data_IF_631759680485
#
_entry.id   IF_631759680485
#
_cell.length_a   1.000
_cell.length_b   1.000
_cell.length_c   1.000
_cell.angle_alpha   90.00
_cell.angle_beta   90.00
_cell.angle_gamma   90.00
#
_symmetry.space_group_name_H-M   'P 1'
#
loop_
_entity.id
_entity.type
_entity.pdbx_description
1 polymer ?
#
# COMPACT_ATOMS: atom_id res chain seq x y z
N UNK A 1 -16.69 -15.40 -1.63
CA UNK A 1 -15.81 -15.10 -1.64
C UNK A 1 -16.03 -13.64 -0.18
N UNK A 2 -17.16 -13.59 -0.36
CA UNK A 2 -17.52 -12.18 0.49
C UNK A 2 -17.54 -12.72 1.75
N UNK A 3 -18.21 -13.85 2.58
CA UNK A 3 -18.50 -14.24 3.67
C UNK A 3 -17.12 -15.01 4.32
N UNK A 4 -15.89 -15.15 3.84
CA UNK A 4 -15.00 -15.73 4.22
C UNK A 4 -13.57 -15.12 4.26
N UNK A 5 -13.53 -13.99 3.51
CA UNK A 5 -12.94 -12.96 3.57
C UNK A 5 -12.57 -12.32 5.00
N UNK A 6 -13.61 -11.42 5.13
CA UNK A 6 -13.79 -10.92 6.92
C UNK A 6 -13.11 -12.04 8.07
N UNK A 7 -13.84 -13.14 8.25
CA UNK A 7 -13.45 -13.73 8.86
C UNK A 7 -12.32 -14.73 9.50
N UNK A 8 -11.81 -14.81 8.07
CA UNK A 8 -9.85 -15.06 7.99
C UNK A 8 -9.09 -13.87 8.17
N UNK A 9 -9.71 -12.59 7.80
CA UNK A 9 -8.95 -11.48 8.03
C UNK A 9 -9.00 -11.46 9.64
N UNK A 10 -10.06 -11.32 9.99
CA UNK A 10 -10.38 -11.27 12.16
C UNK A 10 -9.50 -12.14 12.47
N UNK A 11 -9.18 -13.84 11.95
CA UNK A 11 -8.69 -14.62 12.51
C UNK A 11 -7.02 -14.70 12.45
N UNK A 12 -6.71 -14.18 11.12
CA UNK A 12 -5.12 -14.19 10.58
C UNK A 12 -4.57 -12.53 10.67
N UNK A 13 -5.14 -12.14 10.45
CA UNK A 13 -4.56 -10.34 10.27
C UNK A 13 -4.78 -9.04 11.15
N UNK A 14 -6.29 -9.44 11.56
CA UNK A 14 -6.93 -8.31 12.71
C UNK A 14 -5.94 -8.19 14.04
N UNK A 15 -5.24 -8.87 14.22
CA UNK A 15 -3.89 -8.90 15.52
C UNK A 15 -3.04 -7.85 15.55
N UNK A 16 -3.05 -7.32 14.07
CA UNK A 16 -1.76 -6.18 14.00
C UNK A 16 -2.33 -4.99 12.64
N UNK A 17 -2.88 -5.62 11.53
CA UNK A 17 -4.08 -4.45 10.85
C UNK A 17 -5.54 -4.48 11.37
N UNK A 18 -6.32 -3.20 10.57
CA UNK A 18 -7.58 -3.17 10.35
C UNK A 18 -7.85 -2.95 9.55
N UNK A 19 -9.21 -3.16 9.50
CA UNK A 19 -9.68 -2.82 8.00
C UNK A 19 -11.55 -1.39 8.28
N UNK A 20 -10.63 -0.17 8.19
CA UNK A 20 -11.26 1.16 8.56
C UNK A 20 -11.34 1.18 10.28
N UNK A 21 -10.50 0.99 10.98
CA UNK A 21 -10.30 0.69 12.55
C UNK A 21 -10.99 -0.94 13.06
N UNK A 22 -11.67 -1.74 12.45
CA UNK A 22 -12.36 -2.45 12.79
C UNK A 22 -11.65 -4.04 12.32
N UNK A 23 -11.52 -5.29 12.99
CA UNK A 23 -11.02 -6.56 12.60
C UNK A 23 -11.53 -6.92 11.17
N UNK A 24 -12.75 -6.34 10.89
CA UNK A 24 -13.53 -7.33 9.54
C UNK A 24 -14.77 -7.72 9.53
N UNK A 25 -14.94 -7.92 11.02
CA UNK A 25 -16.07 -8.27 11.79
C UNK A 25 -16.93 -7.40 12.19
N UNK A 26 -16.66 -5.70 12.80
CA UNK A 26 -17.11 -4.81 13.15
C UNK A 26 -16.79 -4.72 14.47
N UNK A 27 -16.21 -5.30 14.92
CA UNK A 27 -15.05 -5.23 16.32
C UNK A 27 -14.15 -4.07 16.14
N UNK A 28 -14.03 -3.41 16.68
CA UNK A 28 -13.05 -2.28 16.76
C UNK A 28 -11.46 -2.90 17.51
N UNK A 29 -10.08 -2.52 16.82
CA UNK A 29 -8.89 -2.66 17.21
C UNK A 29 -8.36 -1.57 17.81
N UNK A 30 -7.78 -1.50 18.97
CA UNK A 30 -7.57 -0.03 19.91
C UNK A 30 -6.01 0.04 19.85
N UNK A 31 -5.60 -1.03 19.51
CA UNK A 31 -3.96 -0.85 19.01
C UNK A 31 -3.10 -1.32 18.06
N UNK A 32 -3.86 -1.16 16.76
CA UNK A 32 -3.01 -1.72 15.53
C UNK A 32 -1.40 -1.50 15.61
N UNK A 33 -0.83 -2.68 15.21
CA UNK A 33 0.56 -2.55 14.97
C UNK A 33 0.93 -2.66 13.72
N UNK A 34 0.55 -2.58 12.36
CA UNK A 34 0.38 -2.16 11.08
C UNK A 34 -0.77 -1.69 10.71
N UNK A 35 -0.37 -1.47 9.04
CA UNK A 35 -1.39 -0.16 8.69
C UNK A 35 -2.75 -0.88 8.65
N UNK A 36 -3.69 0.32 8.30
CA UNK A 36 -5.31 -0.04 8.11
C UNK A 36 -5.44 -0.49 6.45
N UNK A 37 -5.81 -1.39 6.19
CA UNK A 37 -6.18 -2.16 4.94
C UNK A 37 -7.33 -2.00 4.11
N UNK A 38 -8.18 -1.00 4.74
CA UNK A 38 -9.59 -0.54 4.15
C UNK A 38 -9.20 0.12 2.73
N UNK A 39 -9.74 -0.43 1.74
CA UNK A 39 -9.56 0.90 0.50
C UNK A 39 -7.82 0.20 0.15
N UNK A 40 -7.49 -0.82 0.37
CA UNK A 40 -5.58 -0.50 0.09
C UNK A 40 -5.65 0.06 -1.92
N UNK A 41 -4.54 0.23 -1.53
CA UNK A 41 -4.13 0.98 -3.32
C UNK A 41 -5.24 1.84 -3.87
N UNK A 42 -6.56 1.87 -3.13
CA UNK A 42 -7.06 3.29 -4.01
C UNK A 42 -6.55 4.62 -4.05
N UNK A 43 -7.34 5.61 -4.77
CA UNK A 43 -6.95 6.66 -4.65
C UNK A 43 -6.79 7.58 -3.36
N UNK A 44 -7.83 7.16 -2.61
CA UNK A 44 -8.50 7.82 -1.37
C UNK A 44 -7.47 7.02 -0.25
N UNK A 45 -7.00 6.06 -0.16
CA UNK A 45 -6.03 5.76 0.34
C UNK A 45 -4.72 6.06 0.35
N UNK A 46 -4.22 6.04 -0.95
CA UNK A 46 -2.73 6.74 -1.27
C UNK A 46 -2.49 8.06 -0.65
N UNK A 47 -3.96 8.87 -1.28
CA UNK A 47 -3.86 10.56 -0.60
C UNK A 47 -3.76 10.71 0.42
N UNK A 48 -4.30 10.13 2.18
CA UNK A 48 -3.96 9.75 2.89
C UNK A 48 -2.26 9.43 3.13
N UNK A 49 -1.88 7.68 2.92
CA UNK A 49 -0.76 7.60 2.91
C UNK A 49 0.51 8.00 2.43
N UNK A 50 0.26 8.74 1.37
CA UNK A 50 1.58 9.67 0.93
C UNK A 50 1.20 11.74 1.08
N UNK A 51 0.46 11.56 2.68
CA UNK A 51 0.43 12.66 3.07
C UNK A 51 1.21 12.68 4.56
N UNK A 52 2.46 13.88 4.45
CA UNK A 52 3.60 13.94 4.93
C UNK A 52 3.25 13.61 6.66
N UNK A 53 2.01 14.17 7.07
CA UNK A 53 1.72 14.41 8.57
C UNK A 53 1.00 12.92 8.77
N UNK A 54 0.04 12.21 7.51
CA UNK A 54 -0.50 10.87 7.90
C UNK A 54 0.15 9.97 7.72
N UNK A 55 1.61 9.79 6.95
CA UNK A 55 2.09 8.62 6.94
C UNK A 55 2.48 8.12 8.31
N UNK A 56 2.86 8.96 9.22
CA UNK A 56 3.78 8.18 10.10
C UNK A 56 2.43 8.17 11.22
N UNK A 57 1.15 8.65 11.12
CA UNK A 57 -0.24 8.22 12.00
C UNK A 57 -0.12 6.68 12.71
N UNK A 58 -0.86 6.23 13.41
CA UNK A 58 -1.42 5.18 14.17
C UNK A 58 -2.39 4.11 12.90
N UNK A 59 -2.33 4.99 11.93
CA UNK A 59 -3.67 4.85 11.28
C UNK A 59 -2.69 3.87 9.91
N UNK A 60 -1.16 4.52 9.66
CA UNK A 60 -0.37 3.77 8.60
C UNK A 60 0.78 3.10 9.35
N UNK A 61 2.02 4.07 9.20
CA UNK A 61 3.24 3.37 9.70
C UNK A 61 3.47 3.83 11.30
N UNK A 62 3.02 4.08 12.04
CA UNK A 62 3.02 5.08 13.33
C UNK A 62 3.26 3.88 14.27
N UNK A 63 2.83 2.77 14.42
CA UNK A 63 3.32 1.96 15.63
C UNK A 63 4.08 0.66 14.75
N UNK A 64 4.79 0.61 13.78
CA UNK A 64 5.37 -0.08 12.88
C UNK A 64 6.84 0.48 13.53
N UNK A 65 8.16 -0.80 12.99
CA UNK A 65 9.54 0.15 13.08
C UNK A 65 9.75 1.07 12.19
N UNK A 66 8.77 1.32 10.90
CA UNK A 66 8.97 1.93 9.88
C UNK A 66 8.82 3.29 10.09
N UNK A 67 7.93 4.12 11.62
CA UNK A 67 7.54 4.98 11.69
C UNK A 67 8.18 6.44 11.94
N UNK A 68 9.18 6.09 12.42
CA UNK A 68 10.35 7.37 12.49
C UNK A 68 11.91 7.21 11.89
N UNK A 69 12.10 6.05 11.80
CA UNK A 69 13.11 6.52 10.78
C UNK A 69 13.21 5.63 9.37
N UNK A 70 11.92 5.86 8.87
CA UNK A 70 11.75 5.45 7.63
C UNK A 70 12.21 6.88 6.75
N UNK A 71 13.05 6.70 5.64
CA UNK A 71 13.43 7.12 4.79
C UNK A 71 12.12 7.66 3.54
N UNK A 72 11.13 6.99 3.84
CA UNK A 72 10.13 7.82 3.11
C UNK A 72 9.50 8.82 3.77
N UNK A 73 9.49 8.35 5.38
CA UNK A 73 8.85 9.44 5.84
C UNK A 73 9.46 10.74 5.69
N UNK A 74 11.27 10.58 6.29
CA UNK A 74 11.36 11.92 5.85
C UNK A 74 11.25 12.33 4.34
N UNK A 75 11.34 11.69 3.03
CA UNK A 75 11.34 11.99 2.04
C UNK A 75 9.48 12.55 2.01
N UNK A 76 9.18 12.15 2.55
CA UNK A 76 7.62 12.99 2.21
C UNK A 76 7.56 14.59 2.64
N UNK A 77 8.15 14.51 4.30
CA UNK A 77 8.43 15.67 4.86
C UNK A 77 9.29 16.79 4.35
N UNK A 78 10.06 16.51 3.67
CA UNK A 78 11.07 17.31 2.60
C UNK A 78 10.13 17.81 1.08
N UNK A 79 9.85 16.73 0.19
CA UNK A 79 9.29 16.81 -0.61
C UNK A 79 7.75 17.66 -0.78
N UNK A 80 6.99 17.58 0.19
CA UNK A 80 5.47 17.40 0.37
C UNK A 80 5.39 18.38 1.37
N UNK A 81 6.45 18.99 2.45
CA UNK A 81 5.71 20.33 3.22
C UNK A 81 4.95 21.07 2.80
N UNK A 82 3.75 21.75 3.35
CA UNK A 82 3.00 22.52 3.09
C UNK A 82 2.14 22.38 2.49
N UNK A 83 1.91 20.81 1.80
CA UNK A 83 1.16 20.48 0.64
C UNK A 83 -0.07 20.88 0.93
N UNK A 84 -0.83 21.21 2.17
CA UNK A 84 -2.24 21.82 2.17
C UNK A 84 -2.36 22.77 1.61
N UNK A 85 -1.78 24.14 1.49
CA UNK A 85 -1.31 24.94 0.78
C UNK A 85 -1.04 25.62 -0.23
N UNK A 86 -0.35 24.50 -0.74
CA UNK A 86 0.43 24.73 -1.94
C UNK A 86 -0.25 23.90 -3.07
N UNK A 87 -0.90 24.83 -4.18
CA UNK A 87 -1.89 24.03 -5.36
C UNK A 87 -0.99 23.17 -6.33
N UNK A 88 0.35 23.43 -6.14
CA UNK A 88 1.35 22.65 -7.44
C UNK A 88 1.94 21.86 -6.84
N UNK A 89 1.99 21.40 -5.46
CA UNK A 89 2.26 20.13 -4.77
C UNK A 89 1.03 19.39 -4.77
N UNK A 90 0.08 19.76 -4.33
CA UNK A 90 -1.38 18.71 -4.38
C UNK A 90 -1.32 18.04 -6.05
N UNK A 91 -1.22 19.08 -6.96
CA UNK A 91 -1.37 18.79 -8.60
C UNK A 91 -0.51 17.33 -8.80
N UNK A 92 1.12 17.32 -8.28
CA UNK A 92 2.10 16.72 -8.28
C UNK A 92 1.80 15.21 -7.37
N UNK A 93 1.25 15.40 -6.30
CA UNK A 93 0.71 14.12 -5.36
C UNK A 93 -0.69 14.19 -5.64
N UNK A 94 -1.36 14.38 -6.99
CA UNK A 94 -2.48 13.84 -7.83
C UNK A 94 -2.31 13.01 -8.36
N UNK A 95 -0.97 13.44 -9.27
CA UNK A 95 -0.56 12.79 -10.73
C UNK A 95 0.26 11.27 -10.16
N UNK A 96 0.72 11.49 -8.80
CA UNK A 96 1.60 10.14 -8.01
C UNK A 96 0.73 9.33 -7.74
N UNK A 97 -0.47 9.96 -7.39
CA UNK A 97 -1.21 9.11 -6.45
C UNK A 97 -2.17 8.06 -7.54
N UNK A 98 -2.56 8.97 -8.54
CA UNK A 98 -3.10 8.37 -9.83
C UNK A 98 -2.39 7.10 -10.50
N UNK A 99 -1.66 7.27 -10.66
CA UNK A 99 0.07 6.70 -11.37
C UNK A 99 0.13 5.15 -10.51
N UNK A 100 0.32 5.64 -8.83
CA UNK A 100 0.55 4.18 -8.53
C UNK A 100 -0.36 3.59 -7.88
N UNK A 101 -1.96 4.13 -7.67
CA UNK A 101 -3.30 3.58 -7.73
C UNK A 101 -3.38 2.95 -8.85
N UNK A 102 -2.85 3.38 -10.59
CA UNK A 102 -3.72 2.60 -11.51
C UNK A 102 -2.55 0.94 -11.43
N UNK A 103 -1.86 1.08 -10.97
CA UNK A 103 -1.08 -0.55 -10.87
C UNK A 103 -2.13 -1.42 -9.93
N UNK A 104 -2.45 -1.05 -9.06
CA UNK A 104 -3.85 -2.18 -8.35
C UNK A 104 -4.70 -2.60 -9.46
N UNK A 105 -4.81 -2.08 -10.31
CA UNK A 105 -6.15 -2.00 -11.42
C UNK A 105 -7.40 -2.74 -10.68
N UNK A 106 -7.73 -2.11 -9.92
CA UNK A 106 -8.90 -2.16 -8.82
C UNK A 106 -10.39 -2.00 -9.95
N UNK A 107 -11.15 -3.25 -9.88
CA UNK A 107 -12.27 -3.10 -10.58
C UNK A 107 -13.25 -1.82 -10.34
N UNK A 108 -13.53 -0.74 -9.46
CA UNK A 108 -13.93 -0.27 -8.92
C UNK A 108 -13.37 1.20 -9.53
N UNK A 109 -12.18 1.43 -9.82
CA UNK A 109 -11.24 2.24 -10.55
C UNK A 109 -11.27 1.70 -12.22
N UNK A 110 -11.38 1.41 -12.77
CA UNK A 110 -11.48 0.80 -14.01
C UNK A 110 -11.88 1.89 -14.91
N UNK A 111 -12.96 2.17 -14.83
CA UNK A 111 -13.80 3.39 -15.52
C UNK A 111 -12.57 5.11 -15.53
N UNK A 112 -12.26 5.38 -14.02
CA UNK A 112 -11.98 6.27 -14.22
C UNK A 112 -10.49 6.68 -14.46
N UNK A 113 -9.78 5.54 -14.28
CA UNK A 113 -8.44 5.05 -14.58
C UNK A 113 -8.39 4.60 -16.30
N UNK A 114 -9.45 4.42 -16.47
CA UNK A 114 -9.53 4.68 -18.67
C UNK A 114 -9.55 6.16 -18.64
N UNK A 115 -10.14 7.05 -18.26
CA UNK A 115 -10.13 8.40 -18.37
C UNK A 115 -9.09 8.97 -18.17
N UNK A 116 -8.36 8.69 -17.22
CA UNK A 116 -7.43 9.45 -16.36
C UNK A 116 -6.46 9.26 -17.34
N UNK A 117 -5.60 8.37 -18.14
CA UNK A 117 -4.31 7.67 -19.17
C UNK A 117 -3.44 8.93 -18.81
N UNK A 118 -3.31 9.67 -19.56
CA UNK A 118 -2.85 11.14 -19.88
C UNK A 118 -2.24 11.28 -18.25
N UNK A 119 -3.04 11.68 -17.15
CA UNK A 119 -2.78 11.76 -16.09
C UNK A 119 -1.82 11.27 -15.28
N UNK A 120 -1.56 9.76 -15.77
CA UNK A 120 -1.37 8.33 -15.39
C UNK A 120 0.09 8.22 -15.67
N UNK A 121 -0.03 8.35 -17.00
CA UNK A 121 1.57 8.62 -17.79
C UNK A 121 2.58 9.82 -17.01
N UNK A 122 1.99 10.81 -16.84
CA UNK A 122 2.30 12.38 -16.34
C UNK A 122 3.09 11.56 -15.35
N UNK A 123 1.95 11.09 -13.93
CA UNK A 123 2.84 10.74 -13.01
C UNK A 123 3.41 9.54 -13.20
N UNK A 124 3.10 8.92 -13.79
CA UNK A 124 4.56 7.99 -13.57
C UNK A 124 6.26 8.64 -14.06
N UNK A 125 6.38 9.66 -15.34
CA UNK A 125 7.45 9.97 -15.59
C UNK A 125 7.70 11.01 -13.93
N UNK A 126 6.50 12.07 -13.29
CA UNK A 126 7.04 12.51 -12.22
C UNK A 126 7.20 11.71 -11.33
N UNK A 127 7.11 10.29 -10.88
CA UNK A 127 7.81 9.66 -9.92
C UNK A 127 8.89 9.55 -10.24
N UNK A 128 9.55 9.24 -11.27
CA UNK A 128 11.35 9.22 -11.59
C UNK A 128 11.79 10.58 -11.18
N UNK A 129 11.10 11.79 -11.48
CA UNK A 129 12.07 13.18 -11.67
C UNK A 129 11.83 13.56 -10.26
N UNK A 130 10.69 13.17 -9.49
CA UNK A 130 10.96 13.59 -7.96
C UNK A 130 11.65 12.93 -6.93
N UNK A 131 12.56 11.78 -7.80
CA UNK A 131 13.15 10.63 -6.93
C UNK A 131 13.18 9.23 -6.19
N UNK A 132 11.38 9.22 -6.56
CA UNK A 132 10.76 8.29 -5.84
C UNK A 132 11.52 6.46 -6.63
N UNK A 133 12.00 6.79 -7.41
CA UNK A 133 13.02 5.37 -7.96
C UNK A 133 14.13 5.45 -7.52
N UNK A 134 14.57 6.39 -6.72
CA UNK A 134 16.00 6.39 -6.23
C UNK A 134 15.65 4.92 -5.00
N UNK A 135 14.64 4.86 -4.65
CA UNK A 135 14.36 3.45 -3.54
C UNK A 135 13.32 2.77 -4.04
N UNK A 136 12.84 2.93 -5.20
CA UNK A 136 11.08 1.95 -5.75
C UNK A 136 11.56 1.44 -6.78
N UNK A 137 11.20 0.61 -7.45
CA UNK A 137 10.70 0.02 -8.95
C UNK A 137 9.32 0.41 -9.03
N UNK A 138 8.69 0.46 -10.22
CA UNK A 138 7.63 1.30 -10.55
C UNK A 138 7.73 0.76 -12.64
N UNK A 139 6.80 -0.67 -12.96
CA UNK A 139 6.92 -0.78 -14.28
C UNK A 139 8.06 -0.84 -15.14
N UNK A 140 8.87 -1.08 -14.44
CA UNK A 140 10.38 -1.25 -15.23
C UNK A 140 11.37 -0.48 -14.76
N UNK A 141 10.91 0.93 -14.68
CA UNK A 141 12.14 1.69 -13.84
C UNK A 141 12.82 1.30 -12.65
N UNK A 142 14.06 1.37 -11.93
CA UNK A 142 14.84 0.90 -11.05
C UNK A 142 14.65 -0.51 -10.97
N UNK A 143 14.17 -1.43 -11.75
CA UNK A 143 14.03 -2.92 -11.51
C UNK A 143 15.19 -3.68 -11.10
N UNK A 144 16.22 -3.69 -10.92
CA UNK A 144 17.25 -3.83 -10.87
C UNK A 144 18.24 -3.46 -9.51
N UNK A 145 18.27 -2.51 -8.94
CA UNK A 145 18.23 -2.07 -8.43
C UNK A 145 17.49 -1.15 -7.35
N UNK A 146 17.22 -1.23 -6.55
CA UNK A 146 15.66 -0.59 -5.52
C UNK A 146 15.71 -1.42 -3.94
N UNK A 147 15.94 -0.45 -3.27
CA UNK A 147 16.02 -0.53 -1.95
C UNK A 147 14.95 -0.51 -0.83
N UNK A 148 13.99 -0.19 -1.56
CA UNK A 148 11.98 0.03 -0.98
C UNK A 148 11.72 -1.41 -1.55
N UNK A 149 9.73 -1.12 -1.29
CA UNK A 149 9.36 -2.25 -1.99
C UNK A 149 8.91 -1.71 -3.51
N UNK A 150 9.29 -2.99 -4.19
CA UNK A 150 8.92 -2.57 -5.73
C UNK A 150 7.42 -2.35 -5.62
N UNK A 151 7.27 -1.39 -6.80
CA UNK A 151 5.81 -0.45 -6.62
C UNK A 151 4.65 -1.64 -7.61
N UNK A 152 5.68 -1.95 -8.76
CA UNK A 152 5.60 -2.53 -9.99
C UNK A 152 4.33 -3.35 -9.53
N UNK A 153 3.01 -3.45 -9.75
CA UNK A 153 1.47 -3.67 -10.07
C UNK A 153 0.71 -3.62 -8.44
N UNK A 154 1.52 -2.91 -7.55
CA UNK A 154 1.24 -2.81 -6.26
C UNK A 154 0.02 -2.44 -5.87
N UNK A 155 -0.61 -2.72 -4.47
CA UNK A 155 -2.00 -3.74 -4.80
C UNK A 155 -2.86 -4.37 -5.61
N UNK A 156 -2.15 -4.91 -7.11
CA UNK A 156 -2.67 -6.04 -7.76
C UNK A 156 -3.05 -7.23 -7.01
N UNK A 157 -4.15 -7.80 -7.45
CA UNK A 157 -4.18 -8.96 -6.83
C UNK A 157 -3.27 -10.21 -7.16
N UNK A 158 -1.97 -10.02 -7.51
CA UNK A 158 -0.75 -10.55 -7.44
C UNK A 158 -0.11 -10.28 -6.79
N UNK A 159 0.14 -9.08 -6.56
CA UNK A 159 0.69 -8.04 -5.76
C UNK A 159 1.06 -9.07 -3.84
N UNK A 160 -0.71 -8.34 -3.79
CA UNK A 160 -0.86 -8.51 -2.68
C UNK A 160 -0.94 -9.93 -2.22
N UNK A 161 -1.25 -11.11 -3.02
CA UNK A 161 -0.93 -12.69 -2.77
C UNK A 161 0.19 -12.61 -2.42
N UNK A 162 1.01 -12.22 -3.51
CA UNK A 162 2.68 -12.51 -3.16
C UNK A 162 3.33 -12.09 -1.68
N UNK A 163 2.92 -10.65 -1.21
CA UNK A 163 3.64 -10.19 -0.10
C UNK A 163 2.34 -10.83 0.99
N UNK A 164 1.62 -11.23 0.73
CA UNK A 164 0.76 -12.05 2.12
C UNK A 164 1.73 -13.77 1.93
N UNK A 165 2.25 -13.91 0.81
CA UNK A 165 2.87 -15.28 0.90
C UNK A 165 4.27 -15.22 1.35
N UNK A 166 4.95 -14.42 0.78
CA UNK A 166 6.38 -14.13 1.75
C UNK A 166 6.59 -12.31 1.70
N UNK A 167 6.25 -11.63 3.14
CA UNK A 167 6.44 -10.49 3.00
C UNK A 167 8.17 -9.97 3.09
N UNK A 168 9.02 -11.13 3.80
CA UNK A 168 10.10 -10.83 3.18
C UNK A 168 10.54 -11.26 2.46
N UNK A 169 10.57 -11.11 0.72
CA UNK A 169 10.82 -11.61 0.15
C UNK A 169 11.12 -10.35 -0.24
N UNK A 170 12.86 -10.51 -1.32
CA UNK A 170 13.46 -9.02 -1.68
C UNK A 170 12.61 -7.77 -2.24
N UNK A 171 11.40 -8.30 -3.11
CA UNK A 171 10.20 -7.61 -3.93
C UNK A 171 9.71 -6.61 -3.05
N UNK A 172 9.68 -7.16 -1.63
CA UNK A 172 8.84 -6.09 -0.44
C UNK A 172 9.87 -5.56 0.48
N UNK A 173 9.34 -6.51 1.57
CA UNK A 173 10.33 -5.85 2.69
C UNK A 173 11.80 -6.26 2.94
N UNK A 174 12.21 -7.49 2.30
CA UNK A 174 13.48 -8.16 2.26
C UNK A 174 14.06 -8.54 4.05
N UNK A 175 14.84 -8.37 4.36
CA UNK A 175 15.52 -8.25 5.91
C UNK A 175 14.81 -7.06 6.75
N UNK A 176 14.01 -5.93 6.28
CA UNK A 176 13.29 -5.26 6.63
C UNK A 176 12.31 -5.62 7.04
N UNK A 177 11.73 -6.54 6.54
CA UNK A 177 9.95 -6.73 7.75
C UNK A 177 10.20 -6.82 8.55
N UNK A 178 9.05 -6.29 9.36
CA UNK A 178 9.19 -6.25 11.02
C UNK A 178 8.82 -7.13 11.72
N UNK A 179 7.45 -7.40 11.07
CA UNK A 179 6.62 -8.96 11.81
C UNK A 179 5.63 -9.69 11.34
N UNK A 180 5.35 -8.84 10.27
CA UNK A 180 4.47 -9.97 9.03
C UNK A 180 4.58 -10.93 9.13
N UNK A 181 3.82 -11.97 8.93
CA UNK A 181 4.49 -13.28 9.55
C UNK A 181 4.67 -13.58 7.95
N UNK A 182 4.94 -14.93 7.45
CA UNK A 182 5.04 -15.39 5.89
C UNK A 182 3.92 -16.23 5.97
N UNK A 183 2.76 -15.78 5.60
CA UNK A 183 1.46 -16.68 5.31
C UNK A 183 1.58 -18.02 4.24
N UNK A 184 1.64 -17.90 3.22
CA UNK A 184 1.97 -19.38 2.08
C UNK A 184 3.11 -19.66 2.42
N UNK A 185 4.51 -19.24 2.91
CA UNK A 185 5.84 -20.33 2.66
C UNK A 185 5.83 -20.68 3.98
N UNK A 186 5.09 -20.39 5.22
CA UNK A 186 5.23 -21.32 6.36
C UNK A 186 4.01 -22.24 6.04
N UNK A 187 3.65 -21.95 5.54
CA UNK A 187 2.21 -23.03 5.39
C UNK A 187 1.03 -22.58 6.35
N UNK A 188 0.71 -21.46 7.01
CA UNK A 188 0.19 -21.00 7.52
C UNK A 188 -1.79 -20.90 7.33
N UNK A 189 -1.48 -20.03 5.54
CA UNK A 189 -2.81 -20.23 4.88
C UNK A 189 -2.58 -21.08 3.90
N UNK A 190 -3.49 -21.19 3.60
CA UNK A 190 -3.57 -22.17 2.31
C UNK A 190 -3.63 -21.05 0.91
N UNK A 191 -3.75 -21.53 -0.25
CA UNK A 191 -3.35 -20.12 -1.13
C UNK A 191 -5.04 -19.99 -1.28
N UNK A 192 -5.90 -20.46 -1.38
CA UNK A 192 -7.02 -20.50 -1.29
C UNK A 192 -7.47 -19.67 -0.12
N UNK A 193 -7.13 -19.62 0.92
CA UNK A 193 -7.60 -18.85 2.06
C UNK A 193 -6.68 -17.61 1.69
N UNK A 194 -5.83 -17.19 1.76
CA UNK A 194 -5.16 -16.43 0.92
C UNK A 194 -5.56 -15.38 -0.25
N UNK A 195 -6.05 -16.09 -1.06
CA UNK A 195 -6.88 -15.11 -2.13
C UNK A 195 -8.32 -14.73 -1.86
N UNK A 196 -9.02 -15.71 -0.66
CA UNK A 196 -10.71 -14.70 0.02
C UNK A 196 -9.99 -13.45 0.49
N UNK A 197 -9.24 -13.71 1.01
CA UNK A 197 -8.83 -12.08 2.00
C UNK A 197 -8.61 -11.22 1.13
N UNK A 198 -7.57 -11.44 0.24
CA UNK A 198 -7.11 -10.47 -1.05
C UNK A 198 -8.64 -9.88 -1.68
N UNK A 199 -8.95 -10.75 -2.10
CA UNK A 199 -10.32 -10.88 -2.90
C UNK A 199 -11.66 -9.74 -1.86
N UNK A 200 -11.50 -10.12 -0.65
CA UNK A 200 -12.39 -8.94 0.10
C UNK A 200 -11.43 -7.86 0.34
N UNK A 201 -10.56 -7.80 0.41
CA UNK A 201 -9.79 -6.41 0.62
C UNK A 201 -9.96 -5.89 -0.34
N UNK A 202 -9.88 -5.97 -1.67
CA UNK A 202 -9.85 -5.25 -2.64
C UNK A 202 -11.32 -5.10 -3.05
N UNK A 203 -13.19 -5.41 -2.50
CA UNK A 203 -13.98 -5.55 -3.10
C UNK A 203 -14.17 -6.55 -4.06
N UNK A 204 -13.68 -7.63 -4.64
CA UNK A 204 -13.62 -8.58 -5.77
C UNK A 204 -14.52 -9.53 -4.86
#
# INVERSE_FOLDING_TARGET
ALLQGPKLFAQHCASCHTHGGENGLGNSVEKPSAPDLKGFASREYLTELLHPERFGSAKFFGNTAHAKKSKMHDFLQDEFDGIDDDKDLRADMDLLIKAISAEAKLAAQSKVDLGDREAIMKGRELFDEIGCTDCHALGGWNADDYSAPDLTGYGSRNWMLNIVHDPAHERFYGKKNDRMPAFGKDEKLTRRQMERIVDWLRGE
#
